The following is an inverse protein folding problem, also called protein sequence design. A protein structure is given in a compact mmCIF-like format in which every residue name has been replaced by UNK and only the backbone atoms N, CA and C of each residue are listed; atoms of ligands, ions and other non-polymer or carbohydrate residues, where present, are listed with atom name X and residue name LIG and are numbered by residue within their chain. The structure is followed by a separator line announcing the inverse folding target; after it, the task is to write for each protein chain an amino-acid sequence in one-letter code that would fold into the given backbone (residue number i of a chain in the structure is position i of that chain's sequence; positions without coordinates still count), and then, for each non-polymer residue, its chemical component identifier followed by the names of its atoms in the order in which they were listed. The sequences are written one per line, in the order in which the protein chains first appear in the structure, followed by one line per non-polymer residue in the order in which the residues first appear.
data_IF_195604723535
#
_entry.id   IF_195604723535
#
_cell.length_a   1.000
_cell.length_b   1.000
_cell.length_c   1.000
_cell.angle_alpha   90.00
_cell.angle_beta   90.00
_cell.angle_gamma   90.00
#
_symmetry.space_group_name_H-M   'P 1'
#
loop_
_entity.id
_entity.type
_entity.pdbx_description
1 polymer ?
#
# COMPACT_ATOMS: atom_id res chain seq x y z
N UNK A 1 5.37 48.58 -35.68
CA UNK A 1 6.25 47.97 -36.39
C UNK A 1 6.32 46.66 -35.19
N UNK A 2 5.71 45.58 -35.64
CA UNK A 2 5.48 44.74 -34.81
C UNK A 2 5.75 43.15 -35.06
N UNK A 3 7.28 42.63 -34.58
CA UNK A 3 8.09 41.84 -34.78
C UNK A 3 7.09 40.29 -35.18
N UNK A 4 6.82 39.57 -36.47
CA UNK A 4 6.26 38.63 -36.37
C UNK A 4 7.35 37.63 -36.36
N UNK A 5 6.27 36.37 -35.46
CA UNK A 5 7.08 35.37 -34.46
C UNK A 5 7.04 34.15 -35.70
N UNK A 6 8.05 33.46 -36.04
CA UNK A 6 7.28 32.32 -37.33
C UNK A 6 7.17 30.70 -36.85
N UNK A 7 5.42 30.37 -37.45
CA UNK A 7 4.99 29.63 -37.02
C UNK A 7 4.89 28.07 -36.92
N UNK A 8 6.72 27.92 -36.52
CA UNK A 8 6.85 26.36 -36.70
C UNK A 8 7.24 25.52 -35.43
N UNK A 9 6.17 25.62 -34.64
CA UNK A 9 6.62 24.45 -33.19
C UNK A 9 5.95 23.02 -33.67
N UNK A 10 6.18 22.25 -34.09
CA UNK A 10 6.06 20.79 -33.94
C UNK A 10 5.91 20.38 -32.60
N UNK A 11 4.35 19.97 -32.15
CA UNK A 11 4.20 19.15 -31.04
C UNK A 11 4.92 18.29 -30.57
N UNK A 12 5.98 18.41 -30.23
CA UNK A 12 6.79 16.95 -29.40
C UNK A 12 5.76 15.93 -29.37
N UNK A 13 4.49 15.91 -28.96
CA UNK A 13 3.41 14.46 -28.56
C UNK A 13 2.45 14.51 -29.27
N UNK A 14 2.22 13.47 -30.42
CA UNK A 14 1.07 12.86 -31.02
C UNK A 14 0.11 12.28 -29.94
N UNK A 15 -0.41 12.83 -28.48
CA UNK A 15 -1.11 11.31 -27.94
C UNK A 15 -2.13 10.65 -29.07
N UNK A 16 -1.40 9.97 -29.63
CA UNK A 16 -2.48 8.50 -30.09
C UNK A 16 -3.13 8.01 -28.78
N UNK A 17 -4.27 8.54 -28.22
CA UNK A 17 -5.22 7.59 -27.26
C UNK A 17 -5.76 6.71 -27.93
N UNK A 18 -4.38 5.69 -28.19
CA UNK A 18 -4.88 4.22 -28.50
C UNK A 18 -5.15 3.39 -27.01
N UNK A 19 -6.36 3.56 -26.34
CA UNK A 19 -6.91 2.35 -25.74
C UNK A 19 -8.55 3.29 -25.13
N UNK A 20 -9.38 2.51 -25.48
CA UNK A 20 -10.51 2.86 -24.88
C UNK A 20 -10.55 2.14 -23.33
N UNK A 21 -10.88 3.58 -22.17
CA UNK A 21 -10.67 2.87 -20.56
C UNK A 21 -11.72 2.03 -20.51
N UNK A 22 -12.08 1.34 -21.11
CA UNK A 22 -12.98 0.38 -20.73
C UNK A 22 -12.24 -1.04 -20.55
N UNK A 23 -10.95 -0.97 -21.02
CA UNK A 23 -10.28 -2.43 -20.76
C UNK A 23 -9.21 -2.13 -19.49
N UNK A 24 -9.06 -0.92 -19.27
CA UNK A 24 -8.41 -0.61 -17.90
C UNK A 24 -8.77 -1.67 -16.44
N UNK A 25 -10.41 -1.49 -16.32
CA UNK A 25 -11.13 -1.86 -15.35
C UNK A 25 -11.05 -3.60 -15.38
N UNK A 26 -11.07 -4.36 -16.17
CA UNK A 26 -11.41 -5.46 -15.66
C UNK A 26 -9.65 -6.64 -16.37
N UNK A 27 -8.87 -6.56 -16.00
CA UNK A 27 -8.01 -7.68 -15.79
C UNK A 27 -8.22 -7.99 -14.07
N UNK A 28 -9.04 -9.10 -14.23
CA UNK A 28 -9.57 -9.63 -12.94
C UNK A 28 -8.39 -10.26 -12.49
N UNK A 29 -7.55 -9.99 -11.05
CA UNK A 29 -6.82 -9.93 -10.22
C UNK A 29 -6.95 -11.90 -10.31
N UNK A 30 -6.31 -12.51 -11.49
CA UNK A 30 -6.69 -14.24 -11.79
C UNK A 30 -6.62 -14.70 -10.75
N UNK A 31 -6.44 -14.62 -9.17
CA UNK A 31 -6.85 -15.41 -8.17
C UNK A 31 -6.60 -14.38 -6.86
N UNK A 32 -7.86 -13.99 -6.95
CA UNK A 32 -8.06 -12.64 -5.89
C UNK A 32 -7.46 -13.29 -4.32
N UNK A 33 -8.02 -14.49 -4.44
CA UNK A 33 -8.19 -14.61 -3.25
C UNK A 33 -6.50 -15.70 -2.64
N UNK A 34 -5.72 -15.68 -3.97
CA UNK A 34 -4.26 -16.34 -3.61
C UNK A 34 -3.53 -15.29 -3.46
N UNK A 35 -3.86 -14.07 -4.21
CA UNK A 35 -3.15 -12.83 -3.88
C UNK A 35 -3.23 -12.29 -2.51
N UNK A 36 -4.11 -12.27 -2.14
CA UNK A 36 -4.69 -11.53 -0.72
C UNK A 36 -3.78 -12.37 0.34
N UNK A 37 -4.07 -13.72 0.31
CA UNK A 37 -3.07 -14.92 0.91
C UNK A 37 -1.57 -13.63 0.41
N UNK A 38 -1.15 -13.88 -0.15
CA UNK A 38 0.34 -13.48 -0.65
C UNK A 38 0.53 -12.28 0.01
N UNK A 39 -0.44 -11.12 -0.04
CA UNK A 39 -0.31 -9.95 0.72
C UNK A 39 -0.61 -10.05 1.57
N UNK A 40 -1.32 -10.56 2.71
CA UNK A 40 -1.34 -10.66 3.99
C UNK A 40 -0.06 -11.55 4.82
N UNK A 41 0.62 -12.57 4.28
CA UNK A 41 1.39 -12.85 4.70
C UNK A 41 2.87 -12.32 4.70
N UNK A 42 3.06 -11.40 3.45
CA UNK A 42 4.23 -10.58 3.70
C UNK A 42 3.72 -9.57 4.40
N UNK A 43 2.87 -9.14 5.12
CA UNK A 43 2.35 -7.78 5.53
C UNK A 43 2.35 -8.22 7.40
N UNK A 44 2.53 -9.47 7.27
CA UNK A 44 2.53 -10.74 9.08
C UNK A 44 4.30 -10.46 9.20
N UNK A 45 4.44 -10.93 7.89
CA UNK A 45 6.36 -10.70 8.22
C UNK A 45 6.50 -9.86 8.81
N UNK A 46 6.62 -8.37 8.08
CA UNK A 46 7.23 -6.96 8.19
C UNK A 46 6.51 -7.32 9.97
N UNK A 47 4.99 -7.30 10.18
CA UNK A 47 4.64 -7.09 11.51
C UNK A 47 5.34 -7.53 12.69
N UNK A 48 5.56 -8.59 12.45
CA UNK A 48 6.35 -9.51 12.96
C UNK A 48 7.66 -9.43 13.47
N UNK A 49 8.15 -9.16 12.34
CA UNK A 49 9.70 -8.53 12.38
C UNK A 49 9.94 -7.34 13.34
N UNK A 50 8.51 -6.94 13.20
CA UNK A 50 8.76 -5.45 14.06
C UNK A 50 8.40 -5.23 15.31
N UNK A 51 7.78 -6.56 15.31
CA UNK A 51 7.48 -6.80 17.13
C UNK A 51 8.73 -7.59 17.72
N UNK A 52 9.26 -8.17 17.39
CA UNK A 52 10.94 -8.83 17.48
C UNK A 52 11.70 -7.83 17.97
N UNK A 53 11.79 -6.84 16.80
CA UNK A 53 12.51 -5.42 17.42
C UNK A 53 12.06 -4.78 18.23
N UNK A 54 10.88 -4.69 18.93
CA UNK A 54 10.30 -4.08 19.82
C UNK A 54 10.79 -4.57 21.38
N UNK A 55 10.95 -6.10 21.53
CA UNK A 55 11.11 -6.70 22.75
C UNK A 55 12.74 -6.28 22.80
N UNK A 56 13.10 -5.94 22.79
CA UNK A 56 14.54 -5.40 23.69
C UNK A 56 14.27 -4.36 24.29
N UNK A 57 13.42 -3.15 24.12
CA UNK A 57 13.25 -2.09 23.55
C UNK A 57 12.22 -2.55 25.41
N UNK A 58 12.01 -3.36 25.56
CA UNK A 58 10.85 -3.56 26.40
C UNK A 58 9.01 -3.48 26.06
N UNK A 59 9.16 -3.05 24.83
CA UNK A 59 7.75 -2.91 24.07
C UNK A 59 7.08 -4.25 23.69
N UNK A 60 6.25 -3.97 24.62
CA UNK A 60 5.13 -5.92 24.01
C UNK A 60 3.97 -5.27 22.67
N UNK A 61 4.31 -4.73 21.70
CA UNK A 61 2.67 -4.36 20.77
C UNK A 61 1.82 -5.96 20.88
N UNK A 62 0.82 -5.16 20.80
CA UNK A 62 -0.30 -6.80 20.94
C UNK A 62 -1.03 -6.45 19.51
N UNK A 63 -2.72 -6.85 19.51
CA UNK A 63 -3.75 -6.62 18.64
C UNK A 63 -4.08 -4.94 18.49
N UNK A 64 -4.09 -4.45 19.65
CA UNK A 64 -4.66 -2.77 19.98
C UNK A 64 -3.75 -1.91 19.01
N UNK A 65 -2.60 -2.70 19.03
CA UNK A 65 -1.23 -1.58 18.38
C UNK A 65 -1.10 -1.96 16.88
N UNK A 66 -1.67 -3.35 16.42
CA UNK A 66 -1.83 -3.42 15.36
C UNK A 66 -2.95 -2.64 14.83
N UNK A 67 -4.20 -2.58 15.90
CA UNK A 67 -5.60 -1.69 15.02
C UNK A 67 -5.21 -0.53 14.64
N UNK A 68 -3.99 0.06 15.73
CA UNK A 68 -4.05 1.91 14.98
C UNK A 68 -3.45 2.16 14.13
N UNK A 69 -2.23 0.77 13.93
CA UNK A 69 -1.52 0.97 12.35
C UNK A 69 -2.38 0.75 11.23
N UNK A 70 -3.60 -0.05 11.35
CA UNK A 70 -4.21 -0.45 10.58
C UNK A 70 -5.50 0.23 10.35
N UNK A 71 -5.79 0.85 11.12
CA UNK A 71 -6.94 2.18 10.66
C UNK A 71 -6.80 3.45 10.05
N UNK A 72 -4.89 3.66 10.20
CA UNK A 72 -4.75 4.86 9.57
C UNK A 72 -4.00 4.59 8.44
N UNK A 73 -3.55 2.98 8.10
CA UNK A 73 -3.52 2.58 6.59
C UNK A 73 -5.24 2.22 5.71
N UNK A 74 -6.10 2.09 6.58
CA UNK A 74 -7.28 2.27 5.61
C UNK A 74 -7.71 3.81 5.46
N UNK A 75 -7.30 4.75 6.14
CA UNK A 75 -7.81 6.33 5.44
C UNK A 75 -6.68 6.69 4.77
N UNK A 76 -5.40 6.21 5.00
CA UNK A 76 -4.97 6.34 4.18
C UNK A 76 -5.45 5.86 2.42
N UNK A 77 -5.36 4.64 2.41
CA UNK A 77 -5.76 3.66 1.43
C UNK A 77 -7.58 4.30 0.81
N UNK A 78 -8.35 5.04 1.71
CA UNK A 78 -9.15 5.77 1.12
C UNK A 78 -9.17 7.05 0.55
N UNK A 79 -7.95 7.78 0.35
CA UNK A 79 -7.26 9.31 0.03
C UNK A 79 -7.26 10.19 1.29
N UNK A 80 -7.37 9.60 2.61
CA UNK A 80 -6.87 10.45 4.26
C UNK A 80 -5.45 10.67 4.18
N UNK A 81 -5.32 11.34 5.35
CA UNK A 81 -4.01 11.28 5.45
C UNK A 81 -3.58 10.12 6.30
N UNK A 82 -3.99 9.19 6.88
CA UNK A 82 -3.41 8.12 7.58
C UNK A 82 -2.85 8.53 8.75
N UNK A 83 -3.53 9.40 9.73
CA UNK A 83 -2.82 9.73 11.21
C UNK A 83 -3.05 8.74 12.26
N UNK A 84 -1.98 8.27 12.43
CA UNK A 84 -1.64 7.68 13.30
C UNK A 84 -2.64 8.21 15.06
N UNK A 85 -3.55 7.21 15.81
CA UNK A 85 -3.84 7.69 16.92
C UNK A 85 -3.08 7.21 17.99
N UNK A 86 -2.51 8.16 18.45
CA UNK A 86 -1.11 8.09 19.26
C UNK A 86 -1.76 8.28 20.79
N UNK A 87 -2.73 9.15 21.02
CA UNK A 87 -3.00 9.34 22.52
C UNK A 87 -3.11 8.80 23.20
N UNK A 88 -2.16 8.66 24.81
CA UNK A 88 -1.92 7.88 25.35
C UNK A 88 -0.55 6.99 25.35
N UNK A 89 -0.20 7.01 24.17
CA UNK A 89 1.03 5.96 24.06
C UNK A 89 2.31 6.81 24.61
N UNK A 90 3.38 6.63 24.67
CA UNK A 90 4.44 6.80 25.48
C UNK A 90 5.75 7.09 23.81
N UNK A 91 6.65 7.98 23.78
CA UNK A 91 6.89 8.23 22.86
C UNK A 91 7.89 7.26 21.92
N UNK A 92 8.37 6.67 22.81
CA UNK A 92 9.00 4.50 22.34
C UNK A 92 7.36 4.10 21.41
N UNK A 93 6.52 3.86 22.26
CA UNK A 93 6.06 3.17 22.13
C UNK A 93 5.07 3.93 20.32
N UNK A 94 5.06 5.17 20.62
CA UNK A 94 4.32 5.91 19.09
C UNK A 94 5.45 6.10 18.08
N UNK A 95 6.96 5.79 18.45
CA UNK A 95 8.04 6.08 17.39
C UNK A 95 7.89 4.66 16.27
N UNK A 96 7.56 3.46 17.60
CA UNK A 96 7.51 1.84 16.84
C UNK A 96 6.36 1.93 16.41
N UNK A 97 5.26 1.84 16.26
CA UNK A 97 3.76 2.64 15.70
C UNK A 97 3.75 3.34 14.50
N UNK A 98 4.46 4.25 14.62
CA UNK A 98 5.56 5.38 13.36
C UNK A 98 6.01 4.55 12.25
N UNK A 99 6.93 4.13 12.70
CA UNK A 99 8.07 3.53 11.78
C UNK A 99 6.81 1.80 11.03
N UNK A 100 6.10 1.07 12.12
CA UNK A 100 5.51 0.21 11.20
C UNK A 100 4.20 0.53 10.48
N UNK A 101 4.10 2.04 10.56
CA UNK A 101 3.08 2.36 9.28
C UNK A 101 3.43 2.99 8.24
N UNK A 102 5.05 3.60 8.39
CA UNK A 102 6.26 4.12 7.27
C UNK A 102 6.20 2.94 6.68
N UNK A 103 6.57 1.51 7.39
CA UNK A 103 7.27 1.08 6.59
C UNK A 103 6.46 -0.36 5.64
N UNK A 104 4.68 -0.01 6.03
CA UNK A 104 4.08 -0.57 5.63
C UNK A 104 3.47 0.17 3.88
N UNK A 105 3.62 1.29 4.36
CA UNK A 105 3.17 2.27 3.20
C UNK A 105 4.02 2.37 2.29
N UNK A 106 5.77 2.36 2.75
CA UNK A 106 6.49 3.22 1.60
C UNK A 106 7.10 1.94 0.90
N UNK A 107 7.08 0.43 0.86
CA UNK A 107 7.05 -0.53 0.03
C UNK A 107 5.94 -0.29 -0.68
N UNK A 108 6.40 -0.11 -2.30
CA UNK A 108 5.79 0.13 -3.40
C UNK A 108 5.00 -1.57 -3.76
N UNK A 109 5.83 -2.57 -3.12
CA UNK A 109 5.47 -3.93 -3.39
C UNK A 109 3.99 -4.46 -2.52
N UNK A 110 3.64 -3.35 -1.49
CA UNK A 110 2.47 -3.78 -0.10
C UNK A 110 1.47 -3.13 -1.69
N UNK A 111 1.65 -1.93 -1.90
CA UNK A 111 0.15 -1.26 -2.30
C UNK A 111 0.23 -1.31 -3.81
N UNK A 112 1.00 -2.29 -4.58
CA UNK A 112 1.40 -2.33 -5.99
C UNK A 112 0.99 -3.63 -6.24
N UNK A 113 0.40 -4.01 -7.28
CA UNK A 113 0.37 -5.58 -8.19
C UNK A 113 0.95 -5.43 -9.42
N UNK A 114 1.60 -6.59 -9.40
CA UNK A 114 2.35 -6.88 -11.21
C UNK A 114 1.18 -7.55 -12.05
N UNK A 115 1.08 -6.79 -13.43
CA UNK A 115 0.15 -7.32 -14.51
C UNK A 115 1.24 -7.54 -15.86
N UNK A 116 1.06 -8.79 -16.03
CA UNK A 116 1.94 -9.27 -17.15
C UNK A 116 1.23 -8.70 -18.32
N UNK A 117 1.83 -7.49 -19.04
CA UNK A 117 1.63 -6.67 -20.12
C UNK A 117 1.88 -7.81 -21.65
N UNK A 118 2.95 -8.77 -21.35
CA UNK A 118 3.67 -9.08 -22.85
C UNK A 118 4.32 -10.53 -22.07
N UNK A 119 4.80 -11.27 -22.77
CA UNK A 119 5.77 -12.33 -22.28
C UNK A 119 6.78 -12.16 -21.74
N UNK A 120 7.71 -11.02 -21.82
CA UNK A 120 8.45 -10.66 -20.80
C UNK A 120 7.99 -8.87 -19.95
N UNK A 121 6.89 -8.69 -20.29
CA UNK A 121 6.92 -7.36 -19.80
C UNK A 121 5.68 -7.48 -18.39
N UNK A 122 6.13 -6.56 -17.51
CA UNK A 122 5.51 -6.57 -16.09
C UNK A 122 5.02 -4.84 -15.85
N UNK A 123 3.28 -4.74 -15.67
CA UNK A 123 2.99 -3.44 -15.23
C UNK A 123 3.10 -3.08 -13.90
N UNK A 124 3.35 -2.75 -13.03
CA UNK A 124 3.10 -2.06 -11.78
C UNK A 124 1.74 -1.15 -11.48
N UNK A 125 0.64 -1.70 -11.21
CA UNK A 125 -0.50 -1.32 -10.83
C UNK A 125 -0.78 -0.83 -9.44
N UNK A 126 -1.54 0.33 -9.28
CA UNK A 126 -2.22 0.40 -7.94
C UNK A 126 -3.01 -0.59 -7.67
N UNK A 127 -2.39 -0.95 -6.17
CA UNK A 127 -3.49 -1.87 -5.47
C UNK A 127 -5.06 -1.08 -5.83
N UNK A 128 -5.79 -1.72 -6.05
CA UNK A 128 -7.64 -1.14 -5.72
C UNK A 128 -7.58 -1.19 -4.42
N UNK A 129 -8.41 0.33 -3.83
CA UNK A 129 -8.26 0.50 -1.97
C UNK A 129 -9.37 0.00 -1.69
N UNK A 130 -9.90 -1.52 -2.12
CA UNK A 130 -10.94 -1.71 -1.25
C UNK A 130 -10.45 -3.44 -1.58
N UNK A 131 -9.38 -3.79 -2.56
CA UNK A 131 -8.71 -5.01 -2.03
C UNK A 131 -7.72 -4.86 -1.10
N UNK A 132 -7.04 -3.57 -0.96
CA UNK A 132 -5.97 -3.26 0.27
C UNK A 132 -6.82 -3.44 0.87
N UNK A 133 -7.44 -2.91 1.65
CA UNK A 133 -8.79 -2.47 2.75
C UNK A 133 -9.21 -3.92 3.15
N UNK A 134 -9.28 -4.83 2.57
CA UNK A 134 -9.80 -6.59 2.40
C UNK A 134 -8.19 -7.07 2.83
N UNK A 135 -7.32 -6.48 2.74
CA UNK A 135 -6.13 -7.60 2.94
C UNK A 135 -5.48 -6.69 4.60
N UNK A 136 -6.02 -5.84 4.81
CA UNK A 136 -5.69 -5.27 6.05
C UNK A 136 -6.82 -6.23 7.13
N UNK A 137 -8.29 -6.35 7.06
CA UNK A 137 -9.19 -6.80 7.68
C UNK A 137 -8.83 -8.44 7.96
N UNK A 138 -8.09 -8.70 6.66
CA UNK A 138 -7.57 -10.18 7.04
C UNK A 138 -6.35 -10.52 7.92
N UNK A 139 -5.49 -9.50 7.54
CA UNK A 139 -4.05 -9.32 8.58
C UNK A 139 -4.84 -9.21 10.25
N UNK A 140 -5.78 -8.44 10.35
CA UNK A 140 -6.19 -7.69 12.02
C UNK A 140 -7.23 -9.42 11.98
N UNK A 141 -7.65 -10.45 11.41
CA UNK A 141 -8.56 -11.06 12.08
C UNK A 141 -7.10 -12.48 11.76
N UNK A 142 -6.59 -12.43 11.20
CA UNK A 142 -5.32 -13.62 11.14
C UNK A 142 -4.12 -13.27 12.73
N UNK A 143 -4.50 -12.24 13.03
CA UNK A 143 -3.84 -11.77 14.19
C UNK A 143 -2.41 -12.10 14.55
N UNK A 144 -1.47 -11.62 13.78
CA UNK A 144 0.10 -12.17 13.93
C UNK A 144 0.80 -12.65 15.24
N UNK A 145 -0.05 -12.04 16.59
CA UNK A 145 0.53 -12.87 17.70
C UNK A 145 -0.07 -13.76 18.50
N UNK A 146 -0.54 -14.33 17.32
CA UNK A 146 -1.59 -15.47 18.01
C UNK A 146 -1.12 -16.92 17.35
N UNK A 147 0.24 -16.66 18.24
CA UNK A 147 1.09 -18.26 17.78
C UNK A 147 0.71 -19.37 18.95
N UNK A 148 -0.24 -19.98 18.43
CA UNK A 148 -0.34 -21.26 19.26
C UNK A 148 0.64 -22.40 19.25
#
# INVERSE_FOLDING_TARGET
MAKKIPDTVRPLFSIESDEPDSLRSQREMSDRKLEAKRVVKRLSAIVLEHYDACLPLNISLSAAELSIVTAALRDHAKGGRGELELEGCDEILSHCLTRLYEELVEEPSNILFTTATGPDSIKYDAMDPSFWIECLDLLESSNPTNRS
#
